data_IF_868888088571
#
_entry.id   IF_868888088571
#
_cell.length_a   1.000
_cell.length_b   1.000
_cell.length_c   1.000
_cell.angle_alpha   90.00
_cell.angle_beta   90.00
_cell.angle_gamma   90.00
#
_symmetry.space_group_name_H-M   'P 1'
#
loop_
_entity.id
_entity.type
_entity.pdbx_description
1 polymer ?
#
# COMPACT_ATOMS: atom_id res chain seq x y z
N UNK A 1 52.67 -5.53 -35.43
CA UNK A 1 51.37 -5.18 -35.85
C UNK A 1 50.60 -6.28 -34.98
N UNK A 2 50.88 -6.97 -33.94
CA UNK A 2 50.07 -7.55 -32.93
C UNK A 2 50.10 -6.67 -31.65
N UNK A 3 51.16 -5.83 -31.31
CA UNK A 3 50.91 -5.13 -29.96
C UNK A 3 50.24 -3.69 -29.75
N UNK A 4 49.64 -3.45 -30.91
CA UNK A 4 48.78 -2.27 -30.62
C UNK A 4 47.34 -2.65 -30.49
N UNK A 5 46.82 -4.41 -31.42
CA UNK A 5 45.48 -4.69 -31.23
C UNK A 5 45.12 -4.78 -29.72
N UNK A 6 46.22 -5.45 -28.41
CA UNK A 6 46.21 -6.02 -27.66
C UNK A 6 45.96 -4.37 -26.07
N UNK A 7 46.69 -3.22 -26.99
CA UNK A 7 46.77 -1.74 -25.89
C UNK A 7 45.33 -1.24 -26.19
N UNK A 8 44.66 -1.57 -27.69
CA UNK A 8 42.84 -0.85 -27.50
C UNK A 8 41.82 -1.36 -27.07
N UNK A 9 42.39 -3.12 -27.01
CA UNK A 9 41.37 -3.68 -26.47
C UNK A 9 40.88 -3.40 -24.66
N UNK A 10 42.53 -3.33 -23.80
CA UNK A 10 42.72 -2.98 -22.69
C UNK A 10 41.97 -1.68 -22.37
N UNK A 11 42.09 -0.49 -23.12
CA UNK A 11 42.10 0.63 -23.03
C UNK A 11 40.09 0.86 -23.24
N UNK A 12 39.80 -0.09 -24.49
CA UNK A 12 37.87 0.25 -24.23
C UNK A 12 37.75 -1.19 -22.71
N UNK A 13 38.06 -1.98 -22.46
CA UNK A 13 37.46 -2.74 -21.36
C UNK A 13 37.50 -1.31 -20.36
N UNK A 14 38.68 -0.75 -19.81
CA UNK A 14 38.93 0.00 -18.58
C UNK A 14 37.74 1.00 -19.08
N UNK A 15 37.03 1.62 -20.05
CA UNK A 15 36.51 2.51 -20.42
C UNK A 15 34.92 2.01 -20.03
N UNK A 16 35.04 0.91 -20.61
CA UNK A 16 33.35 0.24 -20.44
C UNK A 16 33.52 -0.25 -19.31
N UNK A 17 34.38 -0.59 -18.33
CA UNK A 17 33.93 -1.33 -16.94
C UNK A 17 33.93 0.02 -16.16
N UNK A 18 34.76 1.65 -16.10
CA UNK A 18 34.48 2.92 -15.84
C UNK A 18 33.14 3.60 -16.16
N UNK A 19 32.52 2.99 -17.35
CA UNK A 19 31.15 3.45 -17.73
C UNK A 19 30.17 2.66 -16.73
N UNK A 20 30.14 1.51 -16.87
CA UNK A 20 29.21 0.37 -15.92
C UNK A 20 29.33 1.09 -14.57
N UNK A 21 30.76 1.19 -14.17
CA UNK A 21 30.47 1.76 -12.71
C UNK A 21 29.99 2.95 -12.45
N UNK A 22 30.30 4.16 -13.32
CA UNK A 22 29.42 5.36 -13.61
C UNK A 22 27.95 4.96 -13.07
N UNK A 23 26.89 4.04 -14.23
CA UNK A 23 25.62 3.51 -14.38
C UNK A 23 25.04 3.22 -12.96
N UNK A 24 26.08 2.23 -12.29
CA UNK A 24 25.62 1.76 -11.06
C UNK A 24 25.73 2.85 -10.26
N UNK A 25 26.52 3.58 -9.58
CA UNK A 25 26.71 4.33 -8.95
C UNK A 25 25.42 5.68 -9.11
N UNK A 26 24.77 6.32 -9.96
CA UNK A 26 24.09 6.40 -10.70
C UNK A 26 22.92 6.16 -10.44
N UNK A 27 22.53 4.47 -10.82
CA UNK A 27 21.35 3.75 -10.38
C UNK A 27 21.32 4.09 -8.55
N UNK A 28 22.19 3.19 -7.76
CA UNK A 28 22.53 3.22 -6.16
C UNK A 28 21.65 4.81 -5.67
N UNK A 29 22.27 6.24 -6.09
CA UNK A 29 21.88 7.29 -5.84
C UNK A 29 20.42 7.37 -6.04
N UNK A 30 19.93 7.19 -7.06
CA UNK A 30 18.64 7.23 -7.75
C UNK A 30 17.63 6.36 -6.61
N UNK A 31 18.38 4.82 -6.17
CA UNK A 31 17.59 4.19 -5.38
C UNK A 31 17.82 4.56 -3.62
N UNK A 32 18.43 5.15 -3.52
CA UNK A 32 18.56 5.42 -2.40
C UNK A 32 17.87 6.87 -2.31
N UNK A 33 17.48 7.94 -2.77
CA UNK A 33 16.67 9.06 -3.42
C UNK A 33 14.95 8.16 -3.07
N UNK A 34 14.45 7.43 -4.38
CA UNK A 34 13.79 6.84 -3.73
C UNK A 34 12.83 6.35 -2.67
N UNK A 35 13.95 5.53 -2.06
CA UNK A 35 13.90 4.96 -0.45
C UNK A 35 13.86 6.05 0.73
N UNK A 36 14.24 7.49 0.51
CA UNK A 36 14.46 8.15 1.75
C UNK A 36 12.92 8.66 1.57
N UNK A 37 12.27 8.87 -0.21
CA UNK A 37 11.15 9.65 -0.35
C UNK A 37 10.04 8.66 0.31
N UNK A 38 10.67 7.37 0.05
CA UNK A 38 9.12 6.53 0.36
C UNK A 38 9.21 6.80 2.23
N UNK A 39 10.42 6.75 2.70
CA UNK A 39 10.23 6.69 4.59
C UNK A 39 10.08 8.16 4.79
N UNK A 40 10.12 9.17 4.00
CA UNK A 40 9.17 10.17 4.50
C UNK A 40 7.74 10.51 4.34
N UNK A 41 7.29 9.36 3.20
CA UNK A 41 5.78 9.41 3.15
C UNK A 41 4.76 9.07 4.10
N UNK A 42 5.61 8.34 5.09
CA UNK A 42 5.18 7.56 6.03
C UNK A 42 5.31 8.25 7.59
N UNK A 43 5.94 9.30 7.68
CA UNK A 43 5.75 10.42 8.47
C UNK A 43 4.58 11.42 8.87
N UNK A 44 3.77 10.95 8.74
CA UNK A 44 2.55 11.76 9.01
C UNK A 44 2.25 12.80 10.31
N UNK A 45 2.54 13.40 10.92
CA UNK A 45 3.54 14.23 11.92
C UNK A 45 1.71 14.71 12.36
N UNK A 46 1.05 14.07 13.37
CA UNK A 46 -0.49 13.95 13.76
C UNK A 46 -0.20 15.28 14.94
N UNK A 47 0.54 15.76 15.22
CA UNK A 47 1.10 16.44 16.10
C UNK A 47 -0.15 17.67 16.27
N UNK A 48 -0.19 18.31 14.82
CA UNK A 48 -1.42 19.40 14.76
C UNK A 48 -2.65 19.32 14.56
N UNK A 49 -3.28 17.86 14.70
CA UNK A 49 -4.42 17.41 15.22
C UNK A 49 -5.10 17.99 16.31
N UNK A 50 -5.55 19.50 16.39
CA UNK A 50 -6.31 20.04 17.61
C UNK A 50 -7.86 19.73 17.93
N UNK A 51 -8.02 18.44 18.17
CA UNK A 51 -9.77 18.55 18.42
C UNK A 51 -9.76 16.65 18.28
N UNK A 52 -9.76 16.27 18.91
CA UNK A 52 -10.43 14.18 18.57
C UNK A 52 -11.99 14.21 17.85
N UNK A 53 -12.36 13.70 16.94
CA UNK A 53 -13.49 13.31 15.93
C UNK A 53 -14.46 12.64 17.61
N UNK A 54 -15.33 12.79 17.29
CA UNK A 54 -16.08 11.91 18.25
C UNK A 54 -16.84 11.02 17.82
N UNK A 55 -16.39 10.88 16.15
CA UNK A 55 -17.31 9.94 15.15
C UNK A 55 -16.43 9.73 14.26
N UNK A 56 -15.75 8.80 13.99
CA UNK A 56 -15.66 8.22 12.59
C UNK A 56 -15.96 7.27 11.53
N UNK A 57 -16.06 7.64 10.25
CA UNK A 57 -16.74 6.95 9.63
C UNK A 57 -15.68 6.75 8.33
N UNK A 58 -15.20 5.50 7.90
CA UNK A 58 -14.05 5.44 6.89
C UNK A 58 -15.04 4.61 5.81
N UNK A 59 -14.92 5.01 4.52
CA UNK A 59 -15.38 4.55 3.63
C UNK A 59 -14.53 3.76 2.63
N UNK A 60 -14.43 2.91 2.13
CA UNK A 60 -13.40 2.28 1.42
C UNK A 60 -14.54 1.63 0.18
N UNK A 61 -13.83 2.20 -1.12
CA UNK A 61 -14.04 1.64 -2.36
C UNK A 61 -13.23 0.31 -2.79
N UNK A 62 -13.93 -1.07 -2.84
CA UNK A 62 -13.05 -2.12 -2.84
C UNK A 62 -12.68 -2.12 -4.40
N UNK A 63 -11.14 -2.53 -4.92
CA UNK A 63 -10.73 -2.29 -6.46
C UNK A 63 -11.57 -0.95 -6.87
N UNK A 64 -11.71 -0.44 -6.43
CA UNK A 64 -12.41 1.72 -7.16
C UNK A 64 -10.78 2.67 -7.60
N UNK A 65 -10.96 2.42 -8.70
CA UNK A 65 -9.67 3.16 -9.18
C UNK A 65 -9.78 4.45 -9.66
N UNK A 66 -9.07 5.30 -9.83
CA UNK A 66 -9.17 6.61 -10.42
C UNK A 66 -10.27 6.74 -11.97
N UNK A 67 -10.21 5.53 -12.61
CA UNK A 67 -10.36 5.26 -13.82
C UNK A 67 -12.05 5.21 -13.31
N UNK A 68 -12.91 4.34 -12.15
CA UNK A 68 -13.80 4.00 -12.20
C UNK A 68 -14.31 5.50 -11.68
N UNK A 69 -13.59 5.97 -11.33
CA UNK A 69 -14.46 7.60 -10.45
C UNK A 69 -14.49 8.68 -11.97
N UNK A 70 -13.59 8.64 -12.56
CA UNK A 70 -13.91 9.29 -13.74
C UNK A 70 -14.81 8.55 -15.04
N UNK A 71 -14.90 7.56 -15.03
CA UNK A 71 -16.30 6.92 -16.01
C UNK A 71 -17.25 7.51 -15.26
N UNK A 72 -17.50 6.98 -14.11
CA UNK A 72 -18.91 7.34 -13.13
C UNK A 72 -19.22 9.17 -13.81
N UNK A 73 -18.16 9.68 -13.19
CA UNK A 73 -18.27 11.17 -13.76
C UNK A 73 -18.64 11.41 -14.60
N UNK A 74 -17.91 11.12 -15.94
CA UNK A 74 -18.94 10.96 -17.32
C UNK A 74 -19.86 10.55 -17.58
N UNK A 75 -20.32 9.29 -17.14
CA UNK A 75 -21.53 9.11 -17.33
C UNK A 75 -22.51 9.43 -16.55
N UNK A 76 -22.70 10.37 -15.45
CA UNK A 76 -23.69 10.78 -14.71
C UNK A 76 -23.43 12.83 -15.34
N UNK A 77 -22.19 12.88 -15.48
CA UNK A 77 -22.18 14.60 -15.95
C UNK A 77 -21.86 15.06 -14.70
N UNK A 78 -22.07 14.56 -13.89
CA UNK A 78 -21.46 15.21 -12.61
C UNK A 78 -20.44 15.04 -11.78
N UNK A 79 -19.50 15.58 -11.23
CA UNK A 79 -18.52 15.65 -10.28
C UNK A 79 -18.81 14.95 -9.07
N UNK A 80 -17.47 13.80 -8.67
CA UNK A 80 -17.96 12.45 -7.59
C UNK A 80 -18.21 13.74 -6.13
N UNK A 81 -18.94 13.65 -5.43
CA UNK A 81 -18.80 14.44 -3.94
C UNK A 81 -17.89 14.19 -3.05
N UNK A 82 -16.72 12.79 -3.22
CA UNK A 82 -15.58 12.74 -2.42
C UNK A 82 -14.97 14.02 -2.79
N UNK A 83 -14.87 14.24 -4.03
CA UNK A 83 -13.78 15.24 -4.54
C UNK A 83 -14.00 16.62 -3.48
N UNK A 84 -15.17 17.02 -3.18
CA UNK A 84 -15.24 18.22 -2.25
C UNK A 84 -15.16 17.96 -1.12
N UNK A 85 -14.63 17.08 -0.37
CA UNK A 85 -14.22 16.31 1.36
C UNK A 85 -12.37 17.06 1.32
N UNK A 86 -12.14 18.39 0.59
CA UNK A 86 -11.05 19.49 1.22
C UNK A 86 -9.73 18.98 1.19
N UNK A 87 -9.60 16.98 1.10
CA UNK A 87 -8.55 17.03 2.04
C UNK A 87 -8.35 15.71 0.53
N UNK A 88 -7.10 15.61 -0.17
CA UNK A 88 -7.00 14.65 -1.10
C UNK A 88 -5.22 14.35 -0.64
N UNK A 89 -4.88 12.34 -1.04
CA UNK A 89 -3.42 12.14 -0.70
C UNK A 89 -3.62 11.22 -1.58
N UNK A 90 -2.76 10.62 -1.28
CA UNK A 90 -2.06 9.15 -1.95
C UNK A 90 -1.48 8.31 -1.10
N UNK A 91 -1.60 7.10 -1.07
CA UNK A 91 -1.61 5.33 -0.21
C UNK A 91 -1.13 4.46 -1.67
N UNK A 92 0.01 4.27 -1.06
CA UNK A 92 0.82 3.18 -1.39
C UNK A 92 0.21 1.81 -1.55
N UNK A 93 -0.30 0.97 -2.84
CA UNK A 93 -1.35 -0.18 -2.49
C UNK A 93 -0.45 -1.53 -2.90
N UNK A 94 0.68 -1.27 -2.60
CA UNK A 94 1.47 -2.63 -3.02
C UNK A 94 1.46 -3.36 -1.44
N UNK A 95 1.18 -5.30 -1.52
CA UNK A 95 1.56 -5.52 -0.55
C UNK A 95 2.59 -5.74 -0.59
N UNK A 96 3.33 -7.36 0.49
CA UNK A 96 4.48 -7.73 0.62
C UNK A 96 5.01 -8.87 -0.37
N UNK A 97 3.55 -9.35 -1.15
CA UNK A 97 4.14 -9.73 -2.39
C UNK A 97 4.68 -9.20 -3.57
N UNK A 98 6.15 -9.10 -4.32
CA UNK A 98 6.75 -8.16 -4.93
C UNK A 98 5.69 -8.92 -6.23
N UNK A 99 5.94 -7.93 -7.32
CA UNK A 99 5.30 -8.21 -8.42
C UNK A 99 3.83 -8.48 -9.36
N UNK A 100 3.14 -8.45 -8.10
CA UNK A 100 1.89 -9.00 -8.08
C UNK A 100 0.89 -7.82 -7.69
N UNK A 101 -0.07 -7.69 -8.38
CA UNK A 101 -1.52 -6.97 -7.98
C UNK A 101 -1.58 -7.66 -6.39
N UNK A 102 -1.91 -6.22 -5.49
CA UNK A 102 -2.21 -6.36 -4.38
C UNK A 102 -3.84 -6.98 -4.41
N UNK A 103 -4.29 -7.97 -3.35
CA UNK A 103 -5.84 -8.33 -3.13
C UNK A 103 -6.50 -7.48 -1.84
N UNK A 104 -7.54 -7.73 -1.91
CA UNK A 104 -8.62 -6.59 -1.52
C UNK A 104 -8.16 -7.31 0.52
N UNK A 105 -7.55 -8.89 0.72
CA UNK A 105 -7.30 -9.19 2.16
C UNK A 105 -6.18 -8.61 2.37
N UNK A 106 -5.10 -8.02 1.64
CA UNK A 106 -3.68 -7.72 1.97
C UNK A 106 -4.20 -6.25 2.05
N UNK A 107 -4.63 -5.66 0.72
CA UNK A 107 -5.07 -4.13 1.41
C UNK A 107 -6.05 -3.84 2.24
N UNK A 108 -7.61 -4.60 2.61
CA UNK A 108 -8.27 -4.24 3.74
C UNK A 108 -7.32 -4.34 5.47
N UNK A 109 -6.43 -5.21 5.35
CA UNK A 109 -5.58 -5.75 6.56
C UNK A 109 -4.52 -4.48 6.57
N UNK A 110 -4.10 -4.10 5.80
CA UNK A 110 -3.11 -2.81 6.18
C UNK A 110 -4.14 -1.64 6.03
N UNK A 111 -5.16 -1.48 5.56
CA UNK A 111 -5.95 0.02 6.62
C UNK A 111 -6.27 -0.73 8.05
N UNK A 112 -6.87 -1.74 8.21
CA UNK A 112 -7.47 -2.15 9.36
C UNK A 112 -5.86 -1.52 10.07
N UNK A 113 -4.78 -2.32 10.21
CA UNK A 113 -3.82 -2.63 11.30
C UNK A 113 -2.84 -1.27 10.95
N UNK A 114 -2.88 -0.61 9.53
CA UNK A 114 -1.17 -0.11 9.64
C UNK A 114 0.08 -0.62 9.31
N UNK A 115 -0.14 -2.37 9.11
CA UNK A 115 1.11 -3.28 8.47
C UNK A 115 0.96 -3.51 7.14
N UNK A 116 2.01 -3.81 6.49
CA UNK A 116 1.65 -4.72 5.11
C UNK A 116 1.06 -6.37 5.29
N UNK A 117 0.97 -6.67 4.40
CA UNK A 117 0.47 -8.52 4.30
C UNK A 117 0.91 -8.87 3.21
N UNK A 118 0.62 -9.92 3.29
CA UNK A 118 1.22 -11.02 1.73
C UNK A 118 -0.65 -10.98 1.10
N UNK A 119 -0.69 -11.05 0.42
CA UNK A 119 -1.92 -11.38 -0.80
C UNK A 119 -2.90 -12.64 0.27
N UNK A 120 -4.22 -12.41 0.30
CA UNK A 120 -5.07 -13.60 0.85
C UNK A 120 -5.09 -13.56 2.58
N UNK A 121 -3.91 -13.00 3.34
CA UNK A 121 -3.67 -12.52 4.54
C UNK A 121 -4.92 -12.16 5.14
N UNK A 122 -5.79 -11.99 5.73
CA UNK A 122 -6.46 -11.22 6.78
C UNK A 122 -6.19 -10.77 8.14
N UNK A 123 -6.08 -9.96 8.60
CA UNK A 123 -5.53 -9.08 9.63
C UNK A 123 -4.08 -10.60 10.58
N UNK A 124 -3.92 -11.42 10.23
CA UNK A 124 -3.03 -12.41 10.40
C UNK A 124 -1.79 -12.39 9.85
N UNK A 125 -0.70 -12.14 10.04
CA UNK A 125 0.65 -12.70 9.27
C UNK A 125 1.86 -13.16 9.97
N UNK A 126 2.30 -14.11 9.63
CA UNK A 126 2.85 -15.21 9.75
C UNK A 126 2.26 -16.15 11.07
N UNK A 127 1.28 -16.53 10.82
CA UNK A 127 0.62 -16.87 12.21
C UNK A 127 0.07 -16.28 13.37
N UNK A 128 0.72 -14.91 13.14
CA UNK A 128 0.18 -14.42 14.30
C UNK A 128 -1.02 -13.71 13.65
N UNK A 129 -1.83 -13.32 14.94
CA UNK A 129 -2.95 -12.26 14.97
C UNK A 129 -2.58 -10.63 15.25
N UNK A 130 -3.18 -9.69 14.01
CA UNK A 130 -2.69 -8.04 13.93
C UNK A 130 -3.60 -7.17 14.86
N UNK A 131 -3.88 -6.83 15.41
CA UNK A 131 -4.58 -6.10 15.82
C UNK A 131 -5.13 -5.37 14.99
N UNK A 132 -6.61 -4.91 14.74
CA UNK A 132 -7.28 -3.58 13.74
C UNK A 132 -7.56 -2.89 14.72
N UNK A 133 -7.99 -1.36 14.13
CA UNK A 133 -8.18 -0.47 14.75
C UNK A 133 -9.37 -0.40 15.33
N UNK A 134 -10.38 -1.29 14.64
CA UNK A 134 -11.65 -1.60 15.20
C UNK A 134 -11.77 -2.38 16.46
N UNK A 135 -10.82 -3.66 16.74
CA UNK A 135 -10.48 -4.02 17.91
C UNK A 135 -9.70 -2.79 19.37
N UNK A 136 -9.02 -2.40 18.47
CA UNK A 136 -8.35 -1.25 19.55
C UNK A 136 -9.55 0.28 19.62
N UNK A 137 -10.53 0.65 19.17
CA UNK A 137 -11.98 1.16 19.31
C UNK A 137 -12.56 0.31 20.35
N UNK A 138 -12.99 -0.60 20.03
CA UNK A 138 -13.84 -1.92 20.87
C UNK A 138 -13.31 -1.76 22.41
N UNK A 139 -11.84 -1.94 22.73
CA UNK A 139 -11.03 -2.00 23.79
C UNK A 139 -11.24 -0.44 24.48
N UNK A 140 -11.28 0.18 23.81
CA UNK A 140 -11.26 1.55 24.56
C UNK A 140 -12.93 2.11 24.85
N UNK A 141 -13.86 1.23 24.75
CA UNK A 141 -15.41 1.00 24.50
C UNK A 141 -16.25 2.33 23.93
N UNK A 142 -15.51 2.51 22.48
CA UNK A 142 -16.45 2.52 21.36
C UNK A 142 -16.90 1.72 21.13
N UNK A 143 -17.99 2.44 20.69
CA UNK A 143 -19.17 1.41 19.24
C UNK A 143 -18.19 1.00 17.97
N UNK A 144 -18.03 0.21 17.48
CA UNK A 144 -17.79 -0.06 16.29
C UNK A 144 -19.17 -0.65 15.00
N UNK A 145 -18.78 -0.30 14.45
CA UNK A 145 -19.80 -1.02 13.45
C UNK A 145 -19.37 -1.37 11.94
N UNK A 146 -19.48 -2.31 11.25
CA UNK A 146 -19.53 -2.74 9.97
C UNK A 146 -20.16 -2.47 9.41
N UNK A 147 -20.04 -2.31 7.75
CA UNK A 147 -21.13 -2.36 6.81
C UNK A 147 -20.57 -2.72 5.60
N UNK A 148 -21.24 -3.36 4.87
CA UNK A 148 -20.83 -3.91 3.58
C UNK A 148 -21.52 -4.03 2.32
N UNK A 149 -21.27 -3.95 1.37
CA UNK A 149 -22.17 -4.47 0.41
C UNK A 149 -22.07 -5.69 -0.19
N UNK A 150 -20.85 -6.58 0.22
CA UNK A 150 -19.85 -7.58 -0.15
C UNK A 150 -20.70 -8.54 1.47
N UNK A 151 -20.18 -9.98 1.46
CA UNK A 151 -20.54 -10.97 2.11
C UNK A 151 -20.00 -10.52 3.66
N UNK A 152 -20.10 -10.32 5.04
CA UNK A 152 -19.51 -9.82 6.14
C UNK A 152 -18.02 -10.58 6.27
N UNK A 153 -18.36 -12.42 6.12
CA UNK A 153 -17.08 -12.36 5.87
C UNK A 153 -16.00 -12.48 4.56
N UNK A 154 -16.60 -11.37 3.28
CA UNK A 154 -15.75 -10.96 2.37
C UNK A 154 -13.76 -10.57 3.08
N UNK A 155 -13.55 -10.43 1.98
CA UNK A 155 -11.65 -10.12 2.56
C UNK A 155 -11.59 -8.88 3.49
N UNK A 156 -12.51 -7.48 2.73
CA UNK A 156 -12.56 -6.50 3.27
C UNK A 156 -13.04 -6.45 4.35
N UNK A 157 -14.48 -6.44 5.00
CA UNK A 157 -15.00 -6.14 5.75
C UNK A 157 -14.30 -7.15 6.86
N UNK A 158 -13.61 -8.22 6.87
CA UNK A 158 -13.81 -9.29 7.70
C UNK A 158 -11.63 -8.74 8.59
N UNK A 159 -11.36 -7.90 7.51
CA UNK A 159 -10.20 -7.50 8.31
C UNK A 159 -9.99 -6.58 9.10
N UNK A 160 -11.31 -6.07 9.67
CA UNK A 160 -11.56 -4.95 10.70
C UNK A 160 -11.96 -5.98 11.72
N UNK A 161 -12.51 -6.92 11.43
CA UNK A 161 -13.19 -7.96 12.91
C UNK A 161 -12.56 -9.27 12.96
N UNK A 162 -11.77 -9.59 11.83
CA UNK A 162 -11.13 -11.20 12.26
C UNK A 162 -9.99 -11.40 11.74
N UNK A 163 -9.37 -12.49 12.18
CA UNK A 163 -8.59 -13.48 11.48
C UNK A 163 -8.01 -14.16 11.10
N UNK A 164 -7.35 -14.52 9.70
CA UNK A 164 -7.15 -15.68 9.09
C UNK A 164 -5.83 -15.88 8.27
N UNK A 165 -5.24 -16.68 7.99
CA UNK A 165 -4.24 -17.07 7.31
C UNK A 165 -4.30 -16.89 5.63
N UNK A 166 -5.98 -17.32 5.50
CA UNK A 166 -6.54 -17.05 4.38
C UNK A 166 -7.56 -16.67 4.14
N UNK A 167 -7.86 -15.69 3.27
CA UNK A 167 -9.38 -15.32 3.10
C UNK A 167 -10.19 -16.75 2.33
N UNK A 168 -10.26 -17.31 2.13
CA UNK A 168 -10.41 -18.36 2.00
C UNK A 168 -11.16 -19.25 2.81
N UNK A 169 -10.48 -18.99 3.93
CA UNK A 169 -11.15 -19.74 5.72
C UNK A 169 -11.74 -19.29 5.95
N UNK A 170 -13.30 -19.36 5.62
CA UNK A 170 -14.28 -18.67 6.03
C UNK A 170 -14.64 -19.68 7.19
N UNK A 171 -14.28 -20.36 7.60
CA UNK A 171 -14.26 -20.78 9.24
C UNK A 171 -13.68 -20.48 10.02
N UNK A 172 -12.65 -19.53 9.97
CA UNK A 172 -11.47 -18.71 11.07
C UNK A 172 -12.51 -17.11 10.70
N UNK A 173 -13.21 -16.50 9.79
CA UNK A 173 -13.87 -15.52 9.61
C UNK A 173 -15.03 -15.28 10.34
#
# INVERSE_FOLDING_TARGET
MKKTKVRTSKILLWVVSAALVAILSVSLAFMGVALNRTKNLYKTDFSSLTGLASKTVLFIGDGMGENHIKTTETYYGERAFMRSLGADGFVTTFSNNVGIPTDSAAAGSALATGQKFNNGEVARHGGNNVKSVAEYAKEKGLGVGIVTTDKLYGATPASFSSHANNRGDTSEI
#
